data_IF_627607902887
#
_entry.id   IF_627607902887
#
_cell.length_a   1.000
_cell.length_b   1.000
_cell.length_c   1.000
_cell.angle_alpha   90.00
_cell.angle_beta   90.00
_cell.angle_gamma   90.00
#
_symmetry.space_group_name_H-M   'P 1'
#
loop_
_entity.id
_entity.type
_entity.pdbx_description
1 polymer ?
#
# COMPACT_ATOMS: atom_id res chain seq x y z
N UNK A 1 -13.50 -8.97 15.01
CA UNK A 1 -13.73 -8.69 13.55
C UNK A 1 -14.57 -7.58 13.83
N UNK A 2 -13.65 -6.03 13.26
CA UNK A 2 -14.56 -5.09 13.20
C UNK A 2 -14.70 -4.72 11.75
N UNK A 3 -14.98 -4.93 11.07
CA UNK A 3 -16.00 -4.75 9.36
C UNK A 3 -15.98 -3.46 10.14
N UNK A 4 -15.87 -2.10 9.18
CA UNK A 4 -15.74 -0.95 9.03
C UNK A 4 -16.14 -1.03 7.47
N UNK A 5 -17.97 -0.97 7.59
CA UNK A 5 -18.28 -1.11 6.00
C UNK A 5 -18.62 0.82 5.56
N UNK A 6 -18.06 1.07 4.62
CA UNK A 6 -17.24 2.20 4.18
C UNK A 6 -18.40 2.57 3.28
N UNK A 7 -19.79 2.76 3.78
CA UNK A 7 -20.95 3.77 3.05
C UNK A 7 -20.78 4.76 2.84
N UNK A 8 -20.45 5.30 2.01
CA UNK A 8 -20.81 7.02 1.39
C UNK A 8 -21.78 6.85 1.14
N UNK A 9 -22.53 6.70 1.02
CA UNK A 9 -23.74 7.02 0.95
C UNK A 9 -24.88 7.86 1.55
N UNK A 10 -24.41 8.52 3.00
CA UNK A 10 -24.62 9.17 3.62
C UNK A 10 -24.11 9.99 4.39
N UNK A 11 -22.72 10.72 3.87
CA UNK A 11 -21.97 11.85 4.27
C UNK A 11 -22.22 13.13 4.06
N UNK A 12 -22.17 14.16 4.51
CA UNK A 12 -22.15 15.55 4.07
C UNK A 12 -20.64 15.74 3.57
N UNK A 13 -21.05 16.69 1.93
CA UNK A 13 -19.73 16.61 1.10
C UNK A 13 -18.75 17.01 1.64
N UNK A 14 -18.69 18.05 2.89
CA UNK A 14 -17.40 18.60 3.83
C UNK A 14 -17.05 17.46 4.48
N UNK A 15 -17.86 16.36 4.97
CA UNK A 15 -17.25 15.75 6.14
C UNK A 15 -16.86 14.42 5.15
N UNK A 16 -17.55 14.02 4.12
CA UNK A 16 -16.53 13.18 3.68
C UNK A 16 -15.71 13.26 2.84
N UNK A 17 -15.36 14.85 2.65
CA UNK A 17 -14.01 15.22 2.27
C UNK A 17 -12.55 14.91 2.98
N UNK A 18 -12.83 15.66 4.41
CA UNK A 18 -12.24 15.66 5.39
C UNK A 18 -11.87 14.41 5.96
N UNK A 19 -12.97 13.12 6.06
CA UNK A 19 -12.06 11.65 6.30
C UNK A 19 -11.86 11.19 5.05
N UNK A 20 -11.80 11.63 3.76
CA UNK A 20 -10.96 11.01 2.41
C UNK A 20 -9.34 11.52 2.93
N UNK A 21 -9.52 12.85 3.14
CA UNK A 21 -8.05 13.56 3.26
C UNK A 21 -7.59 12.62 4.72
N UNK A 22 -8.19 12.22 5.58
CA UNK A 22 -7.75 12.12 6.99
C UNK A 22 -6.83 10.39 6.40
N UNK A 23 -7.43 9.37 5.14
CA UNK A 23 -7.41 8.40 5.01
C UNK A 23 -6.28 8.45 3.39
N UNK A 24 -6.30 9.48 2.98
CA UNK A 24 -5.26 9.65 1.89
C UNK A 24 -3.72 9.45 2.10
N UNK A 25 -3.25 8.53 1.87
CA UNK A 25 -2.01 8.21 1.84
C UNK A 25 -1.16 9.12 0.67
N UNK A 26 -1.60 9.27 -0.27
CA UNK A 26 -1.14 9.92 -1.62
C UNK A 26 -2.11 10.22 -2.56
N UNK A 27 -1.93 11.24 -3.37
CA UNK A 27 -2.23 11.54 -4.49
C UNK A 27 -1.71 10.99 -5.94
N UNK A 28 -1.79 10.76 -7.25
CA UNK A 28 -1.42 10.15 -8.16
C UNK A 28 -1.24 11.33 -8.77
N UNK A 29 -0.74 11.54 -9.88
CA UNK A 29 -0.12 12.08 -11.15
C UNK A 29 -1.16 13.47 -11.45
N UNK A 30 -2.58 12.76 -11.36
CA UNK A 30 -3.61 13.50 -11.85
C UNK A 30 -4.34 14.13 -10.35
N UNK A 31 -3.54 14.07 -9.99
CA UNK A 31 -4.35 14.71 -8.42
C UNK A 31 -5.21 13.87 -7.45
N UNK A 32 -5.50 12.59 -7.60
CA UNK A 32 -6.11 11.72 -7.49
C UNK A 32 -5.98 11.06 -6.06
N UNK A 33 -7.18 11.04 -4.97
CA UNK A 33 -6.21 10.18 -3.90
C UNK A 33 -5.81 8.67 -4.43
N UNK A 34 -5.26 8.67 -3.26
CA UNK A 34 -4.75 6.87 -3.75
C UNK A 34 -4.55 6.49 -2.44
N UNK A 35 -5.23 5.29 -2.02
CA UNK A 35 -5.57 4.43 -0.99
C UNK A 35 -4.59 2.92 -0.87
N UNK A 36 -3.80 2.67 -0.01
CA UNK A 36 -3.53 1.41 0.28
C UNK A 36 -4.60 0.07 0.56
N UNK A 37 -4.43 -0.66 0.41
CA UNK A 37 -5.40 -1.99 0.73
C UNK A 37 -4.44 -3.48 -0.17
N UNK A 38 -5.53 -4.33 -0.15
CA UNK A 38 -5.27 -6.06 -0.37
C UNK A 38 -6.31 -6.41 -1.39
N UNK A 39 -5.77 -6.91 -2.54
CA UNK A 39 -6.38 -7.90 -3.23
C UNK A 39 -6.16 -9.20 -3.76
N UNK A 40 -6.81 -10.11 -3.93
CA UNK A 40 -6.60 -11.74 -4.19
C UNK A 40 -6.45 -11.61 -5.75
N UNK A 41 -5.05 -12.69 -5.80
CA UNK A 41 -4.64 -12.66 -7.13
C UNK A 41 -3.98 -13.89 -7.47
N UNK A 42 -4.76 -14.04 -8.23
CA UNK A 42 -3.76 -16.12 -9.19
C UNK A 42 -3.92 -17.05 -7.57
N UNK A 43 -3.82 -16.74 -6.22
CA UNK A 43 -3.96 -17.54 -5.51
C UNK A 43 -3.06 -17.24 -4.42
N UNK A 44 -2.44 -16.08 -4.26
CA UNK A 44 -1.71 -14.82 -3.73
C UNK A 44 -3.08 -13.74 -3.37
N UNK A 45 -2.56 -13.15 -2.20
CA UNK A 45 -2.95 -11.69 -2.16
C UNK A 45 -2.19 -10.86 -1.81
N UNK A 46 -2.27 -9.57 -2.94
CA UNK A 46 -1.42 -9.03 -3.31
C UNK A 46 -1.80 -7.30 -2.48
N UNK A 47 -0.78 -6.55 -1.98
CA UNK A 47 -0.70 -5.37 -1.59
C UNK A 47 -1.13 -4.29 -3.01
N UNK A 48 -1.99 -3.71 -2.84
CA UNK A 48 -2.41 -2.84 -3.91
C UNK A 48 -2.53 -1.41 -3.25
N UNK A 49 -2.48 -0.46 -4.39
CA UNK A 49 -2.81 0.82 -4.89
C UNK A 49 -4.51 1.53 -5.36
N UNK A 50 -5.09 1.79 -4.52
CA UNK A 50 -6.45 1.93 -4.62
C UNK A 50 -6.72 3.54 -5.44
N UNK A 51 -6.87 3.82 -6.72
CA UNK A 51 -6.79 5.33 -6.73
C UNK A 51 -8.48 5.25 -7.05
N UNK A 52 -9.05 6.99 -6.32
CA UNK A 52 -10.39 7.29 -6.54
C UNK A 52 -10.25 8.13 -7.25
N UNK A 53 -10.51 8.21 -8.35
CA UNK A 53 -11.09 9.25 -10.14
C UNK A 53 -12.65 8.70 -9.86
N UNK A 54 -13.46 9.16 -10.92
CA UNK A 54 -14.60 8.66 -11.20
C UNK A 54 -15.30 7.43 -11.21
N UNK A 55 -14.43 6.92 -11.56
CA UNK A 55 -14.41 5.11 -11.17
C UNK A 55 -13.22 4.58 -10.19
N UNK A 56 -13.59 4.14 -8.84
CA UNK A 56 -12.65 3.51 -8.25
C UNK A 56 -11.60 1.98 -9.30
N UNK A 57 -10.07 2.60 -9.15
CA UNK A 57 -9.17 1.53 -9.70
C UNK A 57 -8.16 1.04 -8.48
N UNK A 58 -8.17 -0.37 -9.13
CA UNK A 58 -7.09 -0.91 -8.20
C UNK A 58 -6.10 -1.37 -8.90
N UNK A 59 -4.65 -1.63 -8.33
CA UNK A 59 -3.56 -2.07 -8.89
C UNK A 59 -2.60 -2.42 -8.52
N UNK A 60 -1.91 -3.68 -8.86
CA UNK A 60 -0.74 -4.42 -7.78
C UNK A 60 0.33 -4.47 -8.78
N UNK A 61 1.68 -4.60 -7.90
CA UNK A 61 2.96 -4.29 -8.54
C UNK A 61 2.75 -5.93 -8.97
N UNK A 62 2.74 -6.52 -10.61
CA UNK A 62 3.12 -7.78 -10.81
C UNK A 62 4.82 -8.04 -10.79
N UNK A 63 5.47 -8.99 -10.44
CA UNK A 63 7.25 -8.87 -11.00
C UNK A 63 6.61 -10.65 -11.48
N UNK A 64 6.97 -10.44 -12.49
CA UNK A 64 6.84 -12.13 -13.95
C UNK A 64 8.73 -12.05 -13.40
N UNK A 65 8.76 -13.22 -12.37
CA UNK A 65 10.63 -13.71 -12.09
C UNK A 65 11.45 -13.94 -13.08
N UNK A 66 10.88 -13.48 -14.10
CA UNK A 66 11.97 -13.35 -15.25
C UNK A 66 12.11 -11.98 -16.06
N UNK A 67 11.70 -11.09 -14.97
CA UNK A 67 11.70 -9.55 -15.85
C UNK A 67 12.13 -8.58 -14.74
N UNK A 68 13.44 -7.77 -15.15
CA UNK A 68 13.89 -6.74 -14.57
C UNK A 68 12.64 -5.94 -14.34
N UNK A 69 11.69 -5.71 -14.98
CA UNK A 69 10.72 -4.55 -15.69
C UNK A 69 9.30 -4.55 -14.31
N UNK A 70 9.02 -3.50 -13.85
CA UNK A 70 7.95 -3.47 -12.69
C UNK A 70 6.64 -3.45 -13.73
N UNK A 71 5.12 -3.75 -13.62
CA UNK A 71 4.52 -3.78 -14.03
C UNK A 71 3.19 -3.52 -13.47
N UNK A 72 2.61 -2.50 -13.58
CA UNK A 72 1.11 -2.47 -12.70
C UNK A 72 0.18 -3.14 -13.32
N UNK A 73 -0.28 -4.04 -12.55
CA UNK A 73 -1.59 -4.66 -13.07
C UNK A 73 -3.00 -4.16 -12.79
N UNK A 74 -4.25 -3.93 -13.28
CA UNK A 74 -5.16 -3.52 -12.75
C UNK A 74 -6.25 -4.79 -12.32
N UNK A 75 -6.86 -4.75 -11.32
CA UNK A 75 -7.81 -5.46 -11.11
C UNK A 75 -9.34 -4.99 -11.10
N UNK A 76 -10.29 -6.11 -11.18
CA UNK A 76 -11.55 -5.73 -11.18
C UNK A 76 -12.51 -6.09 -10.50
N UNK A 77 -11.57 -7.12 -9.53
CA UNK A 77 -12.07 -8.05 -8.17
C UNK A 77 -12.12 -7.42 -7.02
N UNK A 78 -12.70 -7.94 -5.88
CA UNK A 78 -12.80 -7.44 -4.25
C UNK A 78 -11.23 -7.19 -4.01
N UNK A 79 -11.51 -6.21 -3.52
CA UNK A 79 -10.23 -5.76 -2.47
C UNK A 79 -10.99 -5.03 -1.35
N UNK A 80 -9.65 -4.96 -0.18
CA UNK A 80 -10.04 -4.17 1.27
C UNK A 80 -9.04 -3.45 1.29
N UNK A 81 -9.36 -2.06 2.06
CA UNK A 81 -9.10 -0.73 2.45
C UNK A 81 -7.86 -1.50 3.69
N UNK A 82 -6.58 -0.65 3.43
CA UNK A 82 -6.07 -0.36 4.56
C UNK A 82 -5.78 0.85 4.77
N UNK A 83 -6.67 1.51 5.81
CA UNK A 83 -6.71 2.86 6.41
C UNK A 83 -5.40 3.11 6.80
N UNK A 84 -5.00 4.27 6.83
CA UNK A 84 -3.19 4.16 7.82
C UNK A 84 -3.65 5.24 8.42
N UNK A 85 -3.61 5.18 9.48
CA UNK A 85 -3.69 6.08 10.75
C UNK A 85 -2.26 6.46 11.41
N UNK A 86 -2.13 8.00 11.37
CA UNK A 86 -0.85 8.29 11.71
C UNK A 86 0.11 7.80 13.25
N UNK A 87 -1.52 7.71 14.38
CA UNK A 87 -1.43 7.21 15.23
C UNK A 87 -0.69 5.86 15.83
N UNK A 88 -0.42 5.38 14.93
CA UNK A 88 -0.30 3.69 14.91
C UNK A 88 0.09 3.11 13.77
N UNK A 89 0.82 3.81 12.75
CA UNK A 89 1.00 3.05 11.81
C UNK A 89 2.49 4.68 11.46
N UNK A 90 3.96 4.15 10.93
CA UNK A 90 4.69 5.38 10.09
C UNK A 90 5.21 4.73 8.71
N UNK A 91 5.82 5.77 8.06
CA UNK A 91 6.34 5.45 7.01
C UNK A 91 7.68 5.71 7.14
N UNK A 92 9.00 4.33 7.10
CA UNK A 92 10.19 4.18 7.50
C UNK A 92 11.15 3.93 6.00
N UNK A 93 11.98 5.04 6.13
CA UNK A 93 13.08 4.43 4.70
C UNK A 93 13.84 3.35 5.34
N UNK A 94 13.54 2.80 3.84
CA UNK A 94 14.42 1.26 4.64
C UNK A 94 15.95 1.77 3.81
N UNK A 95 17.06 1.89 4.04
CA UNK A 95 17.97 1.78 3.88
C UNK A 95 19.02 0.78 3.84
N UNK A 96 19.51 0.76 2.50
CA UNK A 96 20.00 -0.77 2.19
C UNK A 96 19.01 -2.06 1.58
N UNK A 97 17.95 -1.81 1.91
CA UNK A 97 16.88 -2.79 1.60
C UNK A 97 16.84 -3.50 2.98
N UNK A 98 17.41 -3.17 4.36
CA UNK A 98 17.51 -3.69 5.60
C UNK A 98 16.26 -3.17 6.21
N UNK A 99 15.26 -4.20 7.06
CA UNK A 99 14.47 -3.93 7.89
C UNK A 99 14.75 -3.60 8.76
N UNK A 100 14.13 -2.31 9.73
CA UNK A 100 14.00 -1.77 10.99
C UNK A 100 14.07 -2.83 12.01
N UNK A 101 15.29 -2.82 12.81
CA UNK A 101 15.27 -3.49 13.81
C UNK A 101 14.12 -3.66 15.03
N UNK A 102 13.53 -4.39 15.26
CA UNK A 102 12.43 -4.63 16.46
C UNK A 102 11.40 -4.04 15.85
N UNK A 103 10.98 -3.59 14.66
CA UNK A 103 9.87 -3.45 13.65
C UNK A 103 9.22 -4.01 13.79
N UNK A 104 7.72 -3.90 13.20
CA UNK A 104 7.18 -4.89 12.92
C UNK A 104 6.27 -4.03 11.46
N UNK A 105 6.48 -4.37 9.95
CA UNK A 105 6.09 -4.14 9.09
C UNK A 105 4.60 -4.70 8.72
N UNK A 106 3.98 -3.80 8.36
CA UNK A 106 2.49 -4.34 7.76
C UNK A 106 2.09 -5.28 7.12
N UNK A 107 1.74 -6.70 7.62
CA UNK A 107 1.46 -7.50 5.98
C UNK A 107 0.06 -6.88 5.59
N UNK A 108 0.47 -6.81 3.60
CA UNK A 108 -0.51 -6.37 2.73
C UNK A 108 -0.68 -7.73 2.08
N UNK A 109 -0.10 -8.81 1.88
CA UNK A 109 -0.42 -10.20 1.96
C UNK A 109 0.35 -11.28 1.47
N UNK A 110 0.82 -12.08 0.49
CA UNK A 110 1.19 -13.69 0.78
C UNK A 110 0.94 -14.02 -0.34
N UNK A 111 2.09 -14.59 -0.91
CA UNK A 111 2.22 -15.52 -1.78
C UNK A 111 1.61 -16.75 -1.82
N UNK A 112 1.08 -17.47 -3.11
CA UNK A 112 -0.03 -18.76 -2.65
C UNK A 112 1.20 -20.14 -2.32
N UNK A 113 2.44 -20.00 -1.82
CA UNK A 113 3.67 -20.32 -1.39
C UNK A 113 3.77 -19.66 0.56
N UNK A 114 2.78 -18.81 0.65
CA UNK A 114 3.26 -18.28 1.94
C UNK A 114 3.94 -17.33 2.13
N UNK A 115 4.98 -16.71 1.37
CA UNK A 115 6.12 -15.96 1.58
C UNK A 115 5.10 -14.17 1.54
N UNK A 116 5.50 -13.62 2.74
CA UNK A 116 4.75 -12.77 3.06
C UNK A 116 5.05 -11.54 2.11
N UNK A 117 3.93 -10.22 1.78
CA UNK A 117 4.49 -9.52 1.07
C UNK A 117 3.97 -8.16 2.05
N UNK A 118 4.64 -6.83 1.82
CA UNK A 118 4.18 -5.77 2.80
C UNK A 118 4.39 -4.59 2.32
N UNK A 119 3.24 -3.85 2.16
CA UNK A 119 3.41 -2.40 1.57
C UNK A 119 4.72 -1.41 1.85
N UNK A 120 4.40 -1.12 0.43
CA UNK A 120 5.80 -0.06 0.28
C UNK A 120 5.42 1.50 0.16
N UNK A 121 6.46 1.98 -0.03
CA UNK A 121 5.84 3.21 -0.87
C UNK A 121 7.33 4.14 -1.37
N UNK A 122 7.52 4.33 -2.62
CA UNK A 122 8.54 4.91 -2.81
C UNK A 122 8.24 6.89 -3.09
N UNK A 123 9.55 7.43 -2.28
CA UNK A 123 9.03 8.72 -2.22
C UNK A 123 10.22 9.13 -3.08
N UNK A 124 9.66 10.24 -4.58
CA UNK A 124 10.37 10.65 -5.72
C UNK A 124 11.29 11.85 -5.19
N UNK A 125 12.31 12.16 -5.71
CA UNK A 125 13.05 13.76 -5.40
C UNK A 125 12.26 14.25 -5.29
N UNK A 126 11.07 14.77 -6.37
CA UNK A 126 10.68 16.17 -6.26
C UNK A 126 9.11 15.73 -5.34
N UNK A 127 9.28 15.05 -4.50
CA UNK A 127 8.68 14.94 -3.46
C UNK A 127 7.33 13.80 -3.40
N UNK A 128 7.06 13.56 -4.40
CA UNK A 128 5.63 12.82 -5.07
C UNK A 128 5.93 11.40 -4.41
N UNK A 129 4.53 10.49 -3.74
CA UNK A 129 5.26 9.21 -3.66
C UNK A 129 3.98 8.28 -3.93
N UNK A 130 4.88 7.15 -4.42
CA UNK A 130 4.27 5.70 -4.95
C UNK A 130 4.36 4.99 -4.06
N UNK A 131 2.56 4.07 -3.84
CA UNK A 131 2.96 2.95 -3.23
C UNK A 131 3.52 1.79 -4.23
N UNK A 132 3.96 1.15 -3.40
CA UNK A 132 4.73 -0.49 -4.11
C UNK A 132 4.15 -1.64 -3.32
N UNK A 133 4.25 -3.09 -4.05
CA UNK A 133 5.05 -4.04 -2.72
C UNK A 133 6.70 -4.49 -2.60
N UNK A 134 6.20 -4.70 -1.17
CA UNK A 134 8.03 -5.31 -0.55
C UNK A 134 7.60 -6.84 -0.49
N UNK A 135 8.47 -7.34 -0.61
CA UNK A 135 8.84 -8.99 -0.09
C UNK A 135 9.68 -9.35 0.92
N UNK A 136 9.90 -10.18 1.03
CA UNK A 136 10.40 -10.72 3.05
C UNK A 136 11.93 -10.71 2.50
N UNK A 137 12.43 -9.65 3.58
CA UNK A 137 13.89 -9.57 3.63
C UNK A 137 14.07 -7.72 3.03
N UNK A 138 13.07 -7.01 2.84
CA UNK A 138 13.55 -5.56 2.87
C UNK A 138 14.22 -5.41 1.18
N UNK A 139 14.19 -6.17 0.54
CA UNK A 139 14.11 -5.89 -1.14
C UNK A 139 12.98 -5.47 -1.43
N UNK A 140 12.91 -4.57 -1.69
CA UNK A 140 12.08 -3.99 -2.84
C UNK A 140 13.40 -4.44 -4.19
N UNK A 141 12.24 -4.58 -5.51
CA UNK A 141 12.81 -4.71 -6.55
C UNK A 141 13.37 -3.50 -6.67
N UNK A 142 15.29 -3.21 -6.98
CA UNK A 142 15.54 -1.88 -6.68
C UNK A 142 14.78 -1.10 -8.22
N UNK A 143 14.25 0.02 -7.80
CA UNK A 143 13.64 1.02 -8.75
C UNK A 143 14.94 1.72 -8.92
N UNK A 144 15.72 1.55 -9.38
CA UNK A 144 16.81 2.03 -9.73
C UNK A 144 16.96 3.72 -9.88
N UNK A 145 17.40 4.66 -8.36
CA UNK A 145 17.82 5.73 -8.50
C UNK A 145 16.59 6.94 -8.63
N UNK A 146 15.51 6.21 -8.31
CA UNK A 146 14.40 6.96 -8.71
C UNK A 146 14.09 7.89 -7.44
N UNK A 147 14.73 7.66 -5.96
CA UNK A 147 14.01 7.89 -5.06
C UNK A 147 14.33 7.02 -3.70
N UNK A 148 13.84 7.41 -2.56
CA UNK A 148 13.56 6.08 -1.23
C UNK A 148 12.53 5.55 -0.93
N UNK A 149 13.00 4.13 -0.92
CA UNK A 149 11.92 3.40 -0.64
C UNK A 149 11.64 3.34 0.87
N UNK A 150 10.23 3.41 1.35
CA UNK A 150 9.85 3.40 2.80
C UNK A 150 9.06 1.93 2.74
N UNK A 151 8.92 1.79 4.24
CA UNK A 151 7.93 0.51 4.58
C UNK A 151 6.95 1.44 5.29
N UNK A 152 5.39 0.39 5.75
CA UNK A 152 4.87 1.08 6.77
C UNK A 152 4.58 0.07 8.02
N UNK A 153 5.12 0.51 9.06
CA UNK A 153 5.37 -0.02 10.03
C UNK A 153 3.94 0.08 11.16
N UNK A 154 4.06 -0.64 11.79
CA UNK A 154 3.26 -0.96 13.15
C UNK A 154 3.98 0.09 14.19
N UNK A 155 3.65 1.01 15.01
CA UNK A 155 4.00 1.89 15.95
C UNK A 155 3.48 0.90 17.29
N UNK A 156 2.54 -0.41 17.76
CA UNK A 156 2.61 -0.83 18.51
C UNK A 156 2.35 -2.48 17.91
N UNK A 157 3.29 -3.14 18.99
CA UNK A 157 3.28 -4.71 18.81
C UNK A 157 2.76 -5.84 18.51
N UNK A 158 1.63 -5.13 19.25
CA UNK A 158 -0.02 -5.57 19.29
C UNK A 158 -1.22 -5.85 18.24
N UNK A 159 -0.45 -5.10 17.06
CA UNK A 159 -1.51 -4.40 15.86
C UNK A 159 -1.07 -6.04 14.66
N UNK A 160 -1.92 -6.30 14.75
CA UNK A 160 -2.18 -7.59 13.46
C UNK A 160 -3.13 -7.17 12.78
N UNK A 161 -2.97 -7.14 11.50
CA UNK A 161 -3.85 -6.22 10.18
C UNK A 161 -4.18 -7.74 9.19
N UNK A 162 -5.00 -8.21 9.02
CA UNK A 162 -5.29 -9.14 8.13
C UNK A 162 -6.49 -8.60 7.57
#
# INVERSE_FOLDING_TARGET
>A
MHYYPWNVSKSNSKDSKALVNSFTQTMDELGNPVFMGSAPFKGSIEPCRIVASPEIRVYFDHYPQEEVTHRETEHRGPFTLLPFVEEKMEWIVLHGGEWPKGRKPILGGCTINGNKKYHGRLTLKDGRTVLRTLFSRGRAVRVGGLGDLNVCLALDETMELL
#
